data_IF_884763258026
#
_entry.id   IF_884763258026
#
_cell.length_a   1.000
_cell.length_b   1.000
_cell.length_c   1.000
_cell.angle_alpha   90.00
_cell.angle_beta   90.00
_cell.angle_gamma   90.00
#
_symmetry.space_group_name_H-M   'P 1'
#
loop_
_entity.id
_entity.type
_entity.pdbx_description
1 polymer ?
#
# COMPACT_ATOMS: atom_id res chain seq x y z
N UNK A 1 4.77 8.30 19.88
CA UNK A 1 3.72 9.88 19.72
C UNK A 1 3.29 9.68 18.52
N UNK A 2 4.09 10.07 18.10
CA UNK A 2 3.46 10.42 16.29
C UNK A 2 2.73 9.53 15.31
N UNK A 3 3.55 8.56 15.83
CA UNK A 3 3.31 7.24 14.99
C UNK A 3 1.45 7.11 15.62
N UNK A 4 1.28 6.93 16.61
CA UNK A 4 -0.06 6.45 17.22
C UNK A 4 -1.01 7.34 17.03
N UNK A 5 -0.98 8.40 16.75
CA UNK A 5 -1.62 9.67 16.45
C UNK A 5 -1.49 9.09 14.92
N UNK A 6 -1.20 9.26 14.04
CA UNK A 6 -1.43 8.92 12.85
C UNK A 6 -2.57 7.45 12.74
N UNK A 7 -2.02 6.60 13.57
CA UNK A 7 -2.56 5.18 13.14
C UNK A 7 -3.87 5.46 14.02
N UNK A 8 -4.12 6.44 14.72
CA UNK A 8 -5.65 6.84 15.55
C UNK A 8 -6.54 7.29 14.38
N UNK A 9 -5.69 8.25 13.05
CA UNK A 9 -6.05 8.86 12.39
C UNK A 9 -6.79 8.00 11.33
N UNK A 10 -5.80 7.45 10.70
CA UNK A 10 -6.09 5.97 9.69
C UNK A 10 -7.10 4.97 10.30
N UNK A 11 -7.23 4.39 11.18
CA UNK A 11 -8.92 3.95 11.57
C UNK A 11 -9.60 4.87 11.69
N UNK A 12 -9.68 6.09 11.54
CA UNK A 12 -10.77 6.78 11.61
C UNK A 12 -11.32 7.32 9.95
N UNK A 13 -10.45 7.72 9.04
CA UNK A 13 -10.09 7.38 7.62
C UNK A 13 -11.02 6.59 7.26
N UNK A 14 -10.29 5.44 7.56
CA UNK A 14 -10.91 3.39 7.33
C UNK A 14 -12.12 3.14 7.64
N UNK A 15 -12.56 3.58 8.53
CA UNK A 15 -14.21 3.58 8.67
C UNK A 15 -15.15 4.58 8.08
N UNK A 16 -14.89 5.77 7.56
CA UNK A 16 -15.15 6.78 6.97
C UNK A 16 -15.47 6.29 5.79
N UNK A 17 -14.14 6.00 4.59
CA UNK A 17 -14.08 5.47 3.61
C UNK A 17 -15.05 3.44 3.62
N UNK A 18 -15.19 2.97 4.86
CA UNK A 18 -15.74 1.98 4.77
C UNK A 18 -17.51 2.12 4.88
N UNK A 19 -17.96 3.02 5.25
CA UNK A 19 -19.12 3.67 5.35
C UNK A 19 -20.01 4.21 3.92
N UNK A 20 -18.94 4.62 3.36
CA UNK A 20 -19.31 4.84 1.92
C UNK A 20 -18.18 5.47 0.94
N UNK A 21 -17.91 4.07 0.20
CA UNK A 21 -16.36 4.05 -0.82
C UNK A 21 -16.41 5.12 -2.00
N UNK A 22 -17.39 5.70 -2.24
CA UNK A 22 -17.63 6.44 -3.44
C UNK A 22 -17.46 8.00 -3.06
N UNK A 23 -17.82 8.13 -1.90
CA UNK A 23 -17.10 10.15 -1.36
C UNK A 23 -15.53 9.55 -0.85
N UNK A 24 -15.15 10.71 -1.91
CA UNK A 24 -13.73 10.28 -1.56
C UNK A 24 -13.78 11.07 0.07
N UNK A 25 -12.65 10.65 0.87
CA UNK A 25 -11.89 11.38 2.38
C UNK A 25 -11.26 12.23 2.28
N UNK A 26 -11.20 13.72 2.59
CA UNK A 26 -10.11 14.36 2.45
C UNK A 26 -9.29 14.34 3.73
N UNK A 27 -8.29 13.13 3.73
CA UNK A 27 -6.86 13.32 4.96
C UNK A 27 -6.03 14.10 4.44
N UNK A 28 -4.91 14.27 5.80
CA UNK A 28 -4.20 15.01 6.01
C UNK A 28 -2.83 14.45 5.29
N UNK A 29 -2.42 14.71 4.52
CA UNK A 29 -1.11 13.84 3.86
C UNK A 29 -0.21 12.98 4.27
N UNK A 30 0.35 13.38 5.89
CA UNK A 30 0.90 12.15 6.64
C UNK A 30 0.42 10.94 6.80
N UNK A 31 -0.85 11.14 7.23
CA UNK A 31 -2.06 10.08 7.67
C UNK A 31 -2.16 8.91 5.98
N UNK A 32 -2.25 9.95 5.07
CA UNK A 32 -2.29 9.29 3.65
C UNK A 32 -1.33 8.78 2.70
N UNK A 33 0.54 9.34 3.64
CA UNK A 33 1.37 8.63 3.40
C UNK A 33 1.65 7.17 4.13
N UNK A 34 0.77 7.47 5.55
CA UNK A 34 1.08 6.37 6.66
C UNK A 34 0.36 5.18 6.22
N UNK A 35 -0.66 5.08 5.63
CA UNK A 35 -1.63 4.11 5.17
C UNK A 35 -1.16 3.85 3.69
N UNK A 36 -0.27 4.45 3.02
CA UNK A 36 0.31 3.77 1.77
C UNK A 36 -1.02 3.95 0.33
N UNK A 37 -1.30 5.44 0.47
CA UNK A 37 -2.24 5.51 -0.34
C UNK A 37 -1.91 6.26 -1.46
N UNK A 38 -0.49 6.82 -1.59
CA UNK A 38 0.15 7.24 -2.71
C UNK A 38 1.24 6.28 -3.22
N UNK A 39 1.72 5.39 -2.67
CA UNK A 39 2.74 4.17 -2.78
C UNK A 39 2.47 3.33 -4.31
N UNK A 40 3.81 4.07 -5.00
CA UNK A 40 3.97 3.41 -6.61
C UNK A 40 4.37 1.74 -6.47
N UNK A 41 3.33 1.05 -6.77
CA UNK A 41 2.75 -0.35 -7.15
C UNK A 41 3.34 -0.95 -8.13
N UNK A 42 4.45 0.14 -9.12
CA UNK A 42 4.41 -0.48 -10.92
C UNK A 42 5.42 -1.11 -10.51
N UNK A 43 5.68 -1.97 -11.56
CA UNK A 43 6.71 -3.29 -11.68
C UNK A 43 7.83 -2.15 -12.52
N UNK A 44 9.00 -1.69 -11.73
CA UNK A 44 10.10 -0.54 -12.50
C UNK A 44 11.30 -1.47 -13.59
N UNK A 45 11.98 -0.82 -13.95
CA UNK A 45 12.55 -1.46 -14.70
C UNK A 45 14.07 -2.52 -13.86
N UNK A 46 14.19 -1.66 -12.63
CA UNK A 46 14.88 -2.23 -11.54
C UNK A 46 14.57 -3.69 -11.08
N UNK A 47 13.14 -3.54 -11.14
CA UNK A 47 12.22 -4.56 -10.35
C UNK A 47 12.55 -6.32 -11.36
N UNK A 48 12.42 -5.71 -12.81
CA UNK A 48 12.53 -6.92 -13.58
C UNK A 48 14.07 -8.16 -13.54
N UNK A 49 15.18 -7.12 -12.75
CA UNK A 49 16.39 -7.92 -12.87
C UNK A 49 16.60 -8.58 -12.01
N UNK A 50 15.42 -8.09 -10.85
CA UNK A 50 15.33 -9.31 -9.54
C UNK A 50 14.39 -10.37 -9.89
N UNK A 51 13.43 -10.41 -10.19
CA UNK A 51 12.36 -11.49 -11.33
C UNK A 51 13.18 -12.46 -12.19
N UNK A 52 14.39 -11.83 -13.02
CA UNK A 52 15.07 -12.50 -13.67
C UNK A 52 16.18 -13.36 -12.77
N UNK A 53 16.64 -13.06 -11.23
CA UNK A 53 17.92 -13.76 -10.39
C UNK A 53 16.96 -14.74 -9.84
N UNK A 54 15.70 -14.92 -9.95
CA UNK A 54 15.11 -16.30 -9.12
C UNK A 54 14.66 -17.17 -10.22
N UNK A 55 15.02 -17.10 -11.51
CA UNK A 55 14.66 -18.57 -12.20
C UNK A 55 15.48 -20.18 -11.99
N UNK A 56 16.11 -19.99 -10.99
CA UNK A 56 16.51 -21.39 -10.39
C UNK A 56 15.28 -21.79 -9.00
N UNK A 57 15.37 -23.60 -9.89
CA UNK A 57 14.03 -23.64 -8.80
C UNK A 57 12.75 -23.89 -8.42
N UNK A 58 11.72 -24.52 -9.38
CA UNK A 58 10.35 -25.10 -9.09
C UNK A 58 9.95 -25.52 -9.81
N UNK A 59 10.25 -26.67 -10.23
CA UNK A 59 9.59 -27.63 -11.19
C UNK A 59 8.48 -27.93 -10.82
N UNK A 60 7.46 -27.61 -11.79
CA UNK A 60 6.20 -27.92 -12.24
C UNK A 60 6.01 -29.18 -13.57
N UNK A 61 5.91 -30.74 -12.93
CA UNK A 61 4.72 -30.93 -12.54
C UNK A 61 4.20 -31.87 -13.79
N UNK A 62 4.32 -33.33 -13.74
CA UNK A 62 4.17 -34.18 -14.56
C UNK A 62 2.14 -34.34 -14.76
#
# INVERSE_FOLDING_TARGET
MEREILARAARAVDAQASEDPSLGVPVDPDVADFMGAFEEKAVGLDDLDEIQGNEGEGGHGA
#
